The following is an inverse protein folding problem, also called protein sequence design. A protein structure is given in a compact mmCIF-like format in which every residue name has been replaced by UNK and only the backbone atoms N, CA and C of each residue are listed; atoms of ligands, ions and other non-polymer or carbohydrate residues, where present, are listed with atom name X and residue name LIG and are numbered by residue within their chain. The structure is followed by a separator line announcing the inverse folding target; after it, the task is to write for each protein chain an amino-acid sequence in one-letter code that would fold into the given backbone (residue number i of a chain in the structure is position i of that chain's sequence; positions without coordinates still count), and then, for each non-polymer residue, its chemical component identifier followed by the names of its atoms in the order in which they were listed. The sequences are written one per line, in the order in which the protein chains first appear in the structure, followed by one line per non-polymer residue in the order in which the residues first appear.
data_IF_746830381025
#
_entry.id   IF_746830381025
#
_cell.length_a   1.000
_cell.length_b   1.000
_cell.length_c   1.000
_cell.angle_alpha   90.00
_cell.angle_beta   90.00
_cell.angle_gamma   90.00
#
_symmetry.space_group_name_H-M   'P 1'
#
loop_
_entity.id
_entity.type
_entity.pdbx_description
1 polymer ?
#
# COMPACT_ATOMS: atom_id res chain seq x y z
N UNK A 1 0.60 13.24 4.31
CA UNK A 1 -0.50 12.22 4.71
C UNK A 1 -1.01 11.39 3.22
N UNK A 2 -0.71 11.23 2.64
CA UNK A 2 -1.72 10.30 1.57
C UNK A 2 -2.26 9.72 2.12
N UNK A 3 -3.71 9.63 2.19
CA UNK A 3 -4.57 8.44 2.71
C UNK A 3 -4.66 7.43 1.87
N UNK A 4 -4.54 6.50 2.84
CA UNK A 4 -4.58 4.93 1.76
C UNK A 4 -6.21 4.86 1.22
N UNK A 5 -5.86 4.62 -0.03
CA UNK A 5 -7.64 4.09 -0.44
C UNK A 5 -7.97 3.37 0.18
N UNK A 6 -9.58 3.22 0.47
CA UNK A 6 -10.37 1.93 1.16
C UNK A 6 -9.96 0.90 0.70
N UNK A 7 -10.30 0.07 1.33
CA UNK A 7 -10.32 -1.29 0.59
C UNK A 7 -10.93 -1.90 -0.18
N UNK A 8 -12.46 -1.53 0.46
CA UNK A 8 -13.57 -1.45 -0.88
C UNK A 8 -13.32 -1.06 -2.07
N UNK A 9 -12.57 0.38 -2.48
CA UNK A 9 -12.16 0.74 -3.53
C UNK A 9 -11.06 0.10 -3.98
N UNK A 10 -10.10 -0.59 -3.84
CA UNK A 10 -8.94 -1.38 -4.13
C UNK A 10 -9.91 -2.80 -4.88
N UNK A 11 -10.67 -3.36 -3.94
CA UNK A 11 -11.20 -4.33 -4.79
C UNK A 11 -12.25 -3.61 -5.62
N UNK A 12 -12.57 -2.64 -6.20
CA UNK A 12 -13.76 -2.48 -7.24
C UNK A 12 -12.84 -1.89 -8.52
N UNK A 13 -11.52 -1.40 -8.06
CA UNK A 13 -10.57 -1.31 -9.07
C UNK A 13 -9.98 -2.48 -9.86
N UNK A 14 -9.67 -3.81 -8.82
CA UNK A 14 -9.15 -5.20 -9.40
C UNK A 14 -9.93 -5.63 -10.51
N UNK A 15 -11.43 -5.11 -9.88
CA UNK A 15 -12.42 -5.89 -10.54
C UNK A 15 -12.93 -5.79 -12.39
N UNK A 16 -12.29 -3.65 -12.03
CA UNK A 16 -12.36 -3.38 -13.58
C UNK A 16 -11.02 -4.05 -13.95
N UNK A 17 -9.87 -3.61 -13.68
CA UNK A 17 -8.71 -4.36 -14.67
C UNK A 17 -9.01 -5.97 -15.25
N UNK A 18 -9.74 -6.40 -14.29
CA UNK A 18 -9.90 -8.00 -14.55
C UNK A 18 -10.88 -7.92 -15.57
N UNK A 19 -11.82 -7.12 -15.99
CA UNK A 19 -12.56 -7.10 -16.93
C UNK A 19 -11.68 -6.04 -18.09
N UNK A 20 -10.79 -5.75 -18.36
CA UNK A 20 -9.50 -5.30 -19.14
C UNK A 20 -10.00 -4.09 -19.33
N UNK A 21 -10.78 -3.03 -18.51
CA UNK A 21 -11.19 -2.14 -18.72
C UNK A 21 -9.24 -1.22 -18.84
N UNK A 22 -9.55 -0.18 -19.58
CA UNK A 22 -8.97 1.02 -19.33
C UNK A 22 -8.01 1.48 -18.40
N UNK A 23 -7.45 1.85 -17.56
CA UNK A 23 -6.75 2.44 -16.35
C UNK A 23 -7.13 3.92 -16.68
N UNK A 24 -7.34 4.68 -17.55
CA UNK A 24 -7.95 5.69 -17.97
C UNK A 24 -9.31 5.91 -17.48
N UNK A 25 -10.31 5.31 -18.01
CA UNK A 25 -11.52 5.09 -18.12
C UNK A 25 -11.98 4.77 -16.52
N UNK A 26 -10.80 3.52 -15.69
CA UNK A 26 -11.10 3.29 -14.08
C UNK A 26 -10.37 4.42 -13.30
N UNK A 27 -9.67 5.41 -13.53
CA UNK A 27 -9.44 6.19 -12.77
C UNK A 27 -10.79 7.47 -12.69
N UNK A 28 -11.46 7.66 -14.19
CA UNK A 28 -12.77 8.42 -14.09
C UNK A 28 -13.93 8.15 -13.34
N UNK A 29 -13.90 6.28 -13.62
CA UNK A 29 -15.18 5.60 -13.01
C UNK A 29 -15.38 5.60 -11.49
N UNK A 30 -13.89 5.51 -10.92
CA UNK A 30 -14.01 5.30 -9.11
C UNK A 30 -13.01 6.85 -8.48
N UNK A 31 -13.29 7.95 -9.49
CA UNK A 31 -12.54 8.96 -8.91
C UNK A 31 -11.26 9.06 -8.14
N UNK A 32 -10.38 8.75 -8.92
CA UNK A 32 -8.84 8.21 -7.93
C UNK A 32 -8.15 8.73 -9.65
N UNK A 33 -7.21 8.97 -9.18
CA UNK A 33 -5.68 9.13 -9.66
C UNK A 33 -5.18 7.87 -10.61
N UNK A 34 -4.69 8.06 -12.18
CA UNK A 34 -4.22 6.84 -13.03
C UNK A 34 -2.99 6.46 -12.24
N UNK A 35 -2.45 7.33 -11.19
CA UNK A 35 -1.56 6.35 -10.82
C UNK A 35 -1.50 5.36 -9.43
N UNK A 36 -3.08 5.21 -8.61
CA UNK A 36 -3.23 5.15 -7.82
C UNK A 36 -3.97 3.59 -8.28
N UNK A 37 -4.11 3.76 -9.77
CA UNK A 37 -5.03 2.45 -10.36
C UNK A 37 -3.58 1.95 -11.03
N UNK A 38 -2.65 2.85 -11.87
CA UNK A 38 -1.18 1.19 -12.10
C UNK A 38 -0.38 1.15 -11.13
N UNK A 39 -0.61 1.51 -9.57
CA UNK A 39 -0.02 0.87 -8.51
C UNK A 39 -0.71 -0.44 -8.44
N UNK A 40 -2.14 -0.51 -8.53
CA UNK A 40 -3.45 -1.74 -7.78
C UNK A 40 -2.69 -2.76 -8.64
N UNK A 41 -2.14 -2.22 -10.36
CA UNK A 41 -2.40 -3.09 -11.16
C UNK A 41 -0.69 -3.84 -11.24
N UNK A 42 0.13 -2.43 -10.89
CA UNK A 42 1.59 -3.46 -10.64
C UNK A 42 1.25 -4.53 -9.50
N UNK A 43 0.95 -4.29 -8.30
CA UNK A 43 0.86 -5.25 -7.39
C UNK A 43 -0.08 -6.59 -7.58
N UNK A 44 -0.96 -6.60 -8.44
CA UNK A 44 -1.97 -7.54 -9.30
C UNK A 44 -0.99 -8.36 -9.97
N UNK A 45 -0.38 -8.01 -10.80
CA UNK A 45 0.75 -8.42 -12.08
C UNK A 45 1.92 -9.10 -11.08
N UNK A 46 2.57 -8.32 -10.29
CA UNK A 46 3.44 -9.25 -9.36
C UNK A 46 2.82 -10.16 -8.23
N UNK A 47 1.65 -10.26 -8.20
CA UNK A 47 1.42 -10.83 -7.14
C UNK A 47 1.41 -10.57 -5.43
N UNK A 48 1.35 -9.43 -5.44
CA UNK A 48 1.57 -8.36 -4.11
C UNK A 48 -0.04 -8.23 -3.51
N UNK A 49 0.52 -8.27 -2.37
CA UNK A 49 -0.53 -7.56 -1.44
C UNK A 49 -1.07 -6.72 -1.49
N UNK A 50 -2.65 -6.19 -2.12
CA UNK A 50 -3.14 -4.84 -2.48
C UNK A 50 -3.10 -3.59 -1.00
N UNK A 51 -3.50 -4.17 0.09
CA UNK A 51 -3.44 -3.34 1.40
C UNK A 51 -1.95 -4.32 1.63
N UNK A 52 -1.61 -3.70 2.90
CA UNK A 52 -0.91 -3.96 4.13
C UNK A 52 -1.35 -5.26 5.00
N UNK A 53 -0.91 -6.19 5.17
CA UNK A 53 -0.81 -7.12 6.04
C UNK A 53 -1.07 -6.61 7.37
N UNK A 54 -1.88 -6.88 8.17
CA UNK A 54 -2.12 -6.32 9.59
C UNK A 54 -1.11 -7.13 10.31
N UNK A 55 -0.40 -6.17 11.25
CA UNK A 55 0.88 -6.71 12.07
C UNK A 55 2.39 -6.58 11.02
N UNK A 56 2.21 -6.00 9.65
CA UNK A 56 3.71 -5.43 9.17
C UNK A 56 4.05 -4.80 9.36
N UNK A 57 4.15 -4.14 10.88
CA UNK A 57 5.18 -3.76 11.57
C UNK A 57 7.08 -4.48 11.27
N UNK A 58 7.72 -3.26 11.16
CA UNK A 58 9.58 -3.85 11.50
C UNK A 58 9.02 -4.50 12.82
N UNK A 59 9.64 -5.20 13.17
CA UNK A 59 9.92 -6.25 14.21
C UNK A 59 10.84 -5.04 15.30
N UNK A 60 10.63 -5.11 16.50
CA UNK A 60 11.55 -4.28 16.82
C UNK A 60 12.51 -5.34 17.23
N UNK A 61 13.75 -5.31 16.74
CA UNK A 61 14.41 -6.39 16.70
C UNK A 61 15.72 -6.10 18.26
N UNK A 62 15.10 -4.41 19.02
CA UNK A 62 16.01 -4.20 19.75
C UNK A 62 14.84 -3.60 21.13
N UNK A 63 14.81 -3.69 22.10
CA UNK A 63 13.83 -3.65 23.19
C UNK A 63 14.76 -2.16 22.91
N UNK A 64 13.48 -0.80 23.94
CA UNK A 64 13.65 0.39 24.06
C UNK A 64 14.95 0.72 24.85
N UNK A 65 15.53 -0.06 25.69
CA UNK A 65 16.56 -0.05 26.42
C UNK A 65 17.30 -0.27 26.22
N UNK A 66 17.96 -1.18 25.52
CA UNK A 66 19.28 -0.79 24.43
C UNK A 66 18.93 -0.17 23.55
N UNK A 67 18.28 0.28 22.90
CA UNK A 67 18.26 1.91 22.84
C UNK A 67 18.76 2.99 22.84
N UNK A 68 18.47 3.26 24.27
CA UNK A 68 18.90 4.55 24.93
C UNK A 68 20.21 4.24 25.51
N UNK A 69 20.66 2.83 25.76
CA UNK A 69 21.75 2.48 25.97
C UNK A 69 22.52 2.99 24.58
N UNK A 70 22.49 2.29 23.33
CA UNK A 70 23.44 2.37 22.20
C UNK A 70 22.91 4.37 22.17
N UNK A 71 21.93 5.24 22.30
CA UNK A 71 22.01 6.75 21.90
C UNK A 71 23.13 7.08 22.93
N UNK A 72 23.25 6.74 24.24
CA UNK A 72 24.24 7.41 25.30
C UNK A 72 25.53 7.08 24.84
N UNK A 73 26.44 6.36 23.55
CA UNK A 73 27.32 5.89 23.77
C UNK A 73 27.80 6.90 22.22
N UNK A 74 27.16 7.92 22.23
CA UNK A 74 27.34 8.68 20.77
C UNK A 74 26.72 10.13 21.24
N UNK A 75 26.41 10.12 22.38
CA UNK A 75 26.70 11.83 22.49
C UNK A 75 27.80 12.33 23.94
#
# INVERSE_FOLDING_TARGET
MSKQLPYELLVLIKDDLSKRISQRIIAIKRNVSKTAVSNVKFKIDNNLPITRKYGSGRPQKLNDDLKSELFKIYD
#
